data_IF_725747145943
#
_entry.id   IF_725747145943
#
_cell.length_a   1.000
_cell.length_b   1.000
_cell.length_c   1.000
_cell.angle_alpha   90.00
_cell.angle_beta   90.00
_cell.angle_gamma   90.00
#
_symmetry.space_group_name_H-M   'P 1'
#
loop_
_entity.id
_entity.type
_entity.pdbx_description
1 polymer ?
#
# COMPACT_ATOMS: atom_id res chain seq x y z
N UNK A 1 -22.01 27.73 -12.74
CA UNK A 1 -21.79 26.87 -11.70
C UNK A 1 -21.81 27.67 -10.32
N UNK A 2 -22.73 27.37 -9.79
CA UNK A 2 -23.25 28.10 -8.41
C UNK A 2 -21.78 27.58 -7.04
N UNK A 3 -21.41 28.21 -6.63
CA UNK A 3 -20.77 28.60 -5.68
C UNK A 3 -21.18 27.28 -4.51
N UNK A 4 -22.39 27.21 -4.21
CA UNK A 4 -23.30 25.86 -3.27
C UNK A 4 -22.88 24.73 -3.94
N UNK A 5 -23.05 24.54 -5.38
CA UNK A 5 -22.70 23.30 -5.74
C UNK A 5 -21.42 23.04 -6.34
N UNK A 6 -20.77 23.90 -5.96
CA UNK A 6 -19.13 23.50 -6.42
C UNK A 6 -18.96 23.19 -4.69
N UNK A 7 -19.23 23.73 -3.47
CA UNK A 7 -19.29 23.64 -1.93
C UNK A 7 -19.64 21.79 -2.29
N UNK A 8 -20.89 22.18 -2.36
CA UNK A 8 -21.35 20.81 -2.12
C UNK A 8 -21.12 19.64 -2.93
N UNK A 9 -19.87 19.43 -3.79
CA UNK A 9 -19.33 18.65 -4.72
C UNK A 9 -18.17 18.03 -3.58
N UNK A 10 -17.61 19.17 -3.19
CA UNK A 10 -16.39 19.11 -2.21
C UNK A 10 -16.57 19.00 -0.64
N UNK A 11 -17.51 18.62 -0.69
CA UNK A 11 -18.04 18.20 1.32
C UNK A 11 -17.29 16.90 2.27
N UNK A 12 -16.49 16.53 1.15
CA UNK A 12 -15.49 15.19 1.78
C UNK A 12 -14.57 16.20 2.20
N UNK A 13 -13.71 16.65 1.26
CA UNK A 13 -12.72 17.49 1.51
C UNK A 13 -13.02 18.75 2.68
N UNK A 14 -13.52 19.24 2.87
CA UNK A 14 -14.34 20.10 3.92
C UNK A 14 -14.58 19.39 5.21
N UNK A 15 -15.28 18.22 5.34
CA UNK A 15 -15.64 17.55 6.20
C UNK A 15 -13.29 16.90 6.80
N UNK A 16 -13.07 16.47 6.08
CA UNK A 16 -11.96 15.83 6.24
C UNK A 16 -10.65 17.50 6.93
N UNK A 17 -10.82 18.16 6.15
CA UNK A 17 -10.24 19.80 7.14
C UNK A 17 -11.02 20.09 8.49
N UNK A 18 -11.69 20.00 8.61
CA UNK A 18 -12.36 20.24 9.46
C UNK A 18 -12.07 19.29 10.78
N UNK A 19 -12.23 17.95 10.67
CA UNK A 19 -11.61 17.20 11.45
C UNK A 19 -10.43 17.48 11.86
N UNK A 20 -9.63 17.78 10.78
CA UNK A 20 -8.04 17.97 11.22
C UNK A 20 -7.84 19.25 11.68
N UNK A 21 -8.46 20.43 11.47
CA UNK A 21 -8.58 21.58 12.37
C UNK A 21 -8.97 21.13 13.95
N UNK A 22 -10.08 20.27 13.92
CA UNK A 22 -10.45 20.07 15.45
C UNK A 22 -9.39 19.27 15.98
N UNK A 23 -8.84 18.02 15.57
CA UNK A 23 -7.54 17.40 15.79
C UNK A 23 -6.48 18.22 16.50
N UNK A 24 -6.36 19.16 15.47
CA UNK A 24 -5.47 20.19 16.33
C UNK A 24 -5.58 21.03 16.59
N UNK A 25 -6.52 21.40 17.39
CA UNK A 25 -6.88 22.66 18.41
C UNK A 25 -7.39 21.56 19.37
N UNK A 26 -7.79 21.00 19.39
CA UNK A 26 -8.35 20.36 20.35
C UNK A 26 -7.35 19.43 21.24
N UNK A 27 -6.00 19.06 20.79
CA UNK A 27 -5.26 18.02 21.09
C UNK A 27 -4.66 18.49 22.69
N UNK A 28 -4.32 17.60 23.52
CA UNK A 28 -3.19 18.35 24.20
C UNK A 28 -1.91 17.79 23.77
N UNK A 29 -1.40 18.63 24.62
CA UNK A 29 -0.32 19.05 24.49
C UNK A 29 0.83 18.41 25.74
N UNK A 30 1.82 17.72 25.10
CA UNK A 30 2.59 16.68 25.97
C UNK A 30 3.43 17.49 27.04
N UNK A 31 3.98 17.50 28.09
CA UNK A 31 4.65 17.76 28.92
C UNK A 31 6.27 18.74 28.39
N UNK A 32 6.70 18.23 26.65
CA UNK A 32 7.53 19.08 26.21
C UNK A 32 6.75 20.20 25.38
N UNK A 33 5.55 20.50 25.73
CA UNK A 33 5.14 21.81 24.54
C UNK A 33 4.79 21.00 23.31
N UNK A 34 4.74 20.10 22.86
CA UNK A 34 4.36 19.29 21.58
C UNK A 34 3.03 18.37 21.36
N UNK A 35 2.41 19.56 20.38
CA UNK A 35 1.38 19.12 20.07
C UNK A 35 1.03 17.16 20.07
N UNK A 36 0.18 16.71 20.38
CA UNK A 36 0.19 15.11 20.07
C UNK A 36 -0.40 14.75 19.48
N UNK A 37 -1.72 15.35 18.57
CA UNK A 37 -2.37 15.34 17.18
C UNK A 37 -1.26 15.46 16.31
N UNK A 38 -0.80 16.49 15.85
CA UNK A 38 0.17 16.73 15.19
C UNK A 38 2.19 15.99 15.75
N UNK A 39 1.92 15.00 16.32
CA UNK A 39 3.09 14.05 16.31
C UNK A 39 3.30 13.39 15.45
N UNK A 40 4.58 13.36 15.21
CA UNK A 40 4.98 12.18 14.16
C UNK A 40 4.85 10.75 14.22
N UNK A 41 4.89 10.28 15.15
CA UNK A 41 4.38 8.70 15.61
C UNK A 41 2.53 9.00 14.95
N UNK A 42 1.80 9.77 15.47
CA UNK A 42 0.16 9.95 15.83
C UNK A 42 0.19 10.07 13.83
N UNK A 43 0.38 11.21 13.16
CA UNK A 43 0.44 11.07 12.06
C UNK A 43 0.79 9.75 11.41
N UNK A 44 2.38 9.19 11.45
CA UNK A 44 2.78 8.42 10.91
C UNK A 44 1.07 7.09 10.92
N UNK A 45 0.45 6.44 12.33
CA UNK A 45 -0.58 5.95 12.73
C UNK A 45 -1.53 5.76 11.88
N UNK A 46 -2.14 7.34 11.59
CA UNK A 46 -3.31 7.53 10.64
C UNK A 46 -3.01 7.82 9.37
N UNK A 47 -1.73 7.93 8.84
CA UNK A 47 -0.98 6.94 7.61
C UNK A 47 -1.21 5.69 6.93
N UNK A 48 -0.88 5.25 8.18
CA UNK A 48 -0.99 3.51 8.06
C UNK A 48 -2.02 2.90 8.04
N UNK A 49 -2.61 3.29 9.10
CA UNK A 49 -4.31 2.88 9.27
C UNK A 49 -5.18 3.09 7.91
N UNK A 50 -4.78 4.56 7.25
CA UNK A 50 -6.02 5.25 6.08
C UNK A 50 -5.29 4.02 4.87
N UNK A 51 -4.11 3.82 4.36
CA UNK A 51 -2.85 2.84 3.55
C UNK A 51 -3.39 1.90 3.87
N UNK A 52 -3.28 0.55 4.68
CA UNK A 52 -4.29 -0.26 4.89
C UNK A 52 -5.51 -0.34 4.39
N UNK A 53 -6.35 0.18 4.75
CA UNK A 53 -7.75 0.53 4.07
C UNK A 53 -7.83 0.73 2.86
N UNK A 54 -6.97 1.45 2.18
CA UNK A 54 -6.88 2.12 0.91
C UNK A 54 -6.76 0.94 -0.33
N UNK A 55 -5.31 0.08 0.37
CA UNK A 55 -4.71 -1.06 -0.27
C UNK A 55 -6.07 -2.12 -0.66
N UNK A 56 -6.84 -2.90 0.59
CA UNK A 56 -7.91 -3.42 0.58
C UNK A 56 -8.78 -3.02 -0.34
N UNK A 57 -8.95 -1.86 -0.50
CA UNK A 57 -10.46 -1.48 -1.04
C UNK A 57 -9.90 -1.25 -2.55
N UNK A 58 -8.95 -1.28 -2.74
CA UNK A 58 -8.56 -1.52 -4.10
C UNK A 58 -8.77 -2.80 -4.92
N UNK A 59 -8.28 -3.45 -3.82
CA UNK A 59 -8.40 -5.40 -4.52
C UNK A 59 -9.91 -5.56 -4.12
N UNK A 60 -10.78 -5.24 -3.24
CA UNK A 60 -12.18 -5.34 -3.43
C UNK A 60 -12.98 -4.90 -4.52
N UNK A 61 -12.44 -3.54 -5.17
CA UNK A 61 -12.99 -2.76 -6.15
C UNK A 61 -12.95 -3.78 -7.32
N UNK A 62 -11.68 -4.44 -7.39
CA UNK A 62 -11.38 -5.22 -8.65
C UNK A 62 -12.85 -6.74 -8.96
N UNK A 63 -12.96 -6.75 -7.06
CA UNK A 63 -13.49 -8.64 -7.30
C UNK A 63 -15.49 -7.92 -7.79
N UNK A 64 -15.97 -6.56 -6.83
CA UNK A 64 -17.19 -6.01 -7.56
C UNK A 64 -17.52 -6.00 -8.72
N UNK A 65 -16.27 -5.70 -9.13
CA UNK A 65 -16.03 -5.13 -10.95
C UNK A 65 -16.73 -6.62 -11.58
N UNK A 66 -15.88 -7.84 -10.97
CA UNK A 66 -16.29 -9.37 -11.46
C UNK A 66 -17.92 -9.49 -11.00
N UNK A 67 -18.30 -8.72 -10.58
CA UNK A 67 -19.72 -9.09 -10.19
C UNK A 67 -19.93 -9.90 -9.07
N UNK A 68 -19.03 -10.10 -8.32
CA UNK A 68 -18.65 -10.71 -6.63
C UNK A 68 -19.26 -10.02 -5.33
N UNK A 69 -19.90 -10.48 -4.57
CA UNK A 69 -19.48 -9.55 -3.47
C UNK A 69 -19.11 -10.42 -2.39
N UNK A 70 -17.27 -10.46 -2.57
CA UNK A 70 -16.49 -11.62 -1.89
C UNK A 70 -16.39 -10.93 -0.54
N UNK A 71 -17.09 -11.79 0.21
CA UNK A 71 -17.17 -11.41 1.89
C UNK A 71 -15.61 -12.12 2.08
N UNK A 72 -14.96 -12.69 1.30
CA UNK A 72 -13.66 -13.62 1.80
C UNK A 72 -12.01 -12.52 2.27
N UNK A 73 -12.64 -11.52 1.41
CA UNK A 73 -11.86 -10.33 1.16
C UNK A 73 -11.68 -9.68 3.39
N UNK A 74 -12.64 -9.90 3.71
CA UNK A 74 -12.99 -9.21 5.30
C UNK A 74 -12.75 -10.89 6.24
N UNK A 75 -12.38 -11.66 5.59
CA UNK A 75 -12.24 -12.98 6.49
C UNK A 75 -10.33 -13.14 6.29
N UNK A 76 -10.12 -13.09 5.29
CA UNK A 76 -8.83 -12.88 4.88
C UNK A 76 -7.81 -11.78 5.84
N UNK A 77 -8.33 -10.68 5.82
CA UNK A 77 -8.09 -9.49 6.34
C UNK A 77 -7.70 -10.01 8.17
N UNK A 78 -9.01 -11.06 8.54
CA UNK A 78 -9.33 -10.71 10.04
C UNK A 78 -8.30 -12.12 10.20
N UNK A 79 -8.57 -13.05 9.64
CA UNK A 79 -6.95 -13.99 9.73
C UNK A 79 -5.67 -13.52 9.55
N UNK A 80 -5.12 -12.89 8.63
CA UNK A 80 -3.84 -12.04 8.52
C UNK A 80 -3.87 -11.06 9.60
N UNK A 81 -4.55 -10.21 10.54
CA UNK A 81 -4.60 -10.01 11.83
C UNK A 81 -4.10 -10.69 12.75
N UNK A 82 -5.09 -11.76 13.06
CA UNK A 82 -4.78 -12.58 13.92
C UNK A 82 -3.21 -13.21 13.97
N UNK A 83 -2.64 -13.31 12.75
CA UNK A 83 -1.08 -13.88 12.75
C UNK A 83 -0.59 -13.31 12.48
N UNK A 84 -0.89 -11.80 12.57
CA UNK A 84 0.13 -11.34 12.68
C UNK A 84 0.23 -10.67 14.31
N UNK A 85 -0.97 -10.28 15.03
CA UNK A 85 -1.01 -10.23 16.50
C UNK A 85 0.06 -11.29 17.61
N UNK A 86 -0.24 -12.95 16.68
CA UNK A 86 0.32 -14.01 17.18
C UNK A 86 2.35 -13.74 17.09
N UNK A 87 2.43 -13.39 16.16
CA UNK A 87 3.68 -12.91 15.88
C UNK A 87 4.58 -11.89 16.44
N UNK A 88 3.69 -10.97 16.89
CA UNK A 88 4.01 -9.88 17.97
C UNK A 88 3.97 -10.41 19.35
N UNK A 89 3.33 -11.16 19.56
CA UNK A 89 2.90 -11.34 21.56
C UNK A 89 3.39 -13.13 21.47
N UNK A 90 4.09 -14.12 20.88
CA UNK A 90 3.55 -15.09 21.24
C UNK A 90 5.53 -15.32 21.04
N UNK A 91 6.56 -15.74 21.75
CA UNK A 91 7.84 -15.43 21.38
C UNK A 91 7.72 -16.82 20.98
N UNK A 92 8.47 -17.02 20.36
CA UNK A 92 9.24 -18.26 19.33
C UNK A 92 8.65 -18.82 18.63
N UNK A 93 8.98 -19.85 17.64
CA UNK A 93 8.65 -20.61 16.69
C UNK A 93 7.77 -21.32 16.63
N UNK A 94 6.82 -20.29 16.37
CA UNK A 94 5.20 -20.28 16.66
C UNK A 94 4.47 -21.28 14.99
N UNK A 95 4.09 -21.78 14.35
CA UNK A 95 3.10 -22.08 13.12
C UNK A 95 2.46 -20.84 12.72
N UNK A 96 2.50 -19.80 13.16
CA UNK A 96 2.60 -18.32 12.42
C UNK A 96 3.58 -17.78 12.16
N UNK A 97 4.71 -18.26 12.91
CA UNK A 97 6.00 -17.84 12.43
C UNK A 97 6.79 -18.49 11.52
N UNK A 98 6.63 -19.99 11.69
CA UNK A 98 6.83 -20.62 10.48
C UNK A 98 6.20 -20.82 9.05
N UNK A 99 5.15 -20.16 9.07
CA UNK A 99 4.70 -20.24 7.44
C UNK A 99 4.45 -18.78 7.62
N UNK A 100 4.48 -18.01 8.13
CA UNK A 100 3.57 -16.63 7.89
C UNK A 100 4.78 -15.55 7.43
N UNK A 101 6.07 -15.68 7.90
CA UNK A 101 7.31 -15.13 7.82
C UNK A 101 7.76 -15.69 5.81
N UNK A 102 7.89 -16.95 5.67
CA UNK A 102 8.23 -17.31 4.51
C UNK A 102 7.37 -16.95 3.29
N UNK A 103 5.80 -17.07 3.68
CA UNK A 103 5.10 -16.62 3.11
C UNK A 103 5.30 -14.81 2.54
N UNK A 104 5.05 -14.58 3.82
CA UNK A 104 4.85 -12.55 3.27
C UNK A 104 6.03 -12.47 2.72
N UNK A 105 7.97 -12.73 2.95
CA UNK A 105 8.84 -12.90 2.21
C UNK A 105 8.49 -13.10 0.49
N UNK A 106 7.85 -14.86 0.32
CA UNK A 106 7.90 -14.96 -0.93
C UNK A 106 6.70 -13.93 -1.39
N UNK A 107 6.05 -13.44 -1.18
CA UNK A 107 4.50 -12.45 -1.82
C UNK A 107 5.63 -11.32 -2.21
N UNK A 108 6.23 -10.70 -1.05
CA UNK A 108 6.93 -8.90 -1.23
C UNK A 108 8.00 -9.72 -2.17
N UNK A 109 8.35 -10.64 -2.26
CA UNK A 109 9.95 -10.94 -3.70
C UNK A 109 9.02 -10.73 -4.68
N UNK A 110 8.10 -11.56 -4.59
CA UNK A 110 7.27 -11.79 -6.56
C UNK A 110 6.55 -10.60 -6.73
N UNK A 111 6.15 -10.14 -5.57
CA UNK A 111 5.44 -8.34 -5.97
C UNK A 111 6.54 -7.65 -6.52
N UNK A 112 7.79 -7.26 -5.88
CA UNK A 112 8.37 -6.62 -6.10
C UNK A 112 9.58 -7.09 -7.58
N UNK A 113 9.73 -8.39 -7.76
CA UNK A 113 10.50 -8.50 -8.94
C UNK A 113 9.44 -8.63 -10.14
N UNK A 114 7.62 -8.77 -9.59
CA UNK A 114 6.85 -8.37 -11.05
C UNK A 114 6.80 -7.33 -11.29
N UNK A 115 6.87 -6.16 -10.37
CA UNK A 115 6.56 -4.42 -10.89
C UNK A 115 7.94 -4.09 -11.41
N UNK A 116 9.18 -4.70 -10.85
CA UNK A 116 10.37 -4.17 -11.31
C UNK A 116 10.57 -4.25 -12.74
N UNK A 117 9.97 -5.36 -13.08
CA UNK A 117 9.89 -6.30 -14.57
C UNK A 117 9.16 -5.22 -15.21
N UNK A 118 8.19 -5.06 -15.01
CA UNK A 118 7.13 -4.20 -15.30
C UNK A 118 7.56 -2.80 -15.97
N UNK A 119 8.30 -1.90 -14.82
CA UNK A 119 9.10 -1.19 -15.38
C UNK A 119 10.13 -0.85 -16.19
N UNK A 120 11.13 -2.02 -15.96
CA UNK A 120 11.89 -2.52 -17.20
C UNK A 120 11.47 -2.43 -18.50
N UNK A 121 10.38 -2.97 -18.74
CA UNK A 121 9.53 -3.46 -20.43
C UNK A 121 9.11 -1.96 -20.21
N UNK A 122 8.24 -1.36 -19.58
CA UNK A 122 7.91 -0.17 -19.88
C UNK A 122 8.95 1.10 -20.33
N UNK A 123 9.87 1.59 -19.68
CA UNK A 123 11.44 1.53 -20.18
C UNK A 123 11.85 1.67 -21.41
N UNK A 124 12.25 0.47 -21.74
CA UNK A 124 12.12 -0.29 -22.76
C UNK A 124 11.59 0.30 -24.62
N UNK A 125 10.00 -0.03 -23.61
CA UNK A 125 9.04 0.33 -24.99
C UNK A 125 8.86 1.75 -25.30
N UNK A 126 9.07 3.01 -24.68
CA UNK A 126 9.25 4.57 -24.25
C UNK A 126 10.64 4.19 -25.21
N UNK A 127 12.19 4.09 -24.62
CA UNK A 127 13.28 4.14 -25.52
C UNK A 127 12.59 3.49 -27.32
N UNK A 128 12.14 2.19 -27.43
CA UNK A 128 12.09 1.34 -28.79
C UNK A 128 11.37 2.40 -29.45
N UNK A 129 10.04 3.03 -29.11
CA UNK A 129 9.33 4.09 -29.61
C UNK A 129 9.93 5.50 -29.64
N UNK A 130 10.80 5.86 -29.31
CA UNK A 130 11.98 6.59 -29.66
C UNK A 130 13.28 6.35 -31.00
N UNK A 131 13.56 4.51 -30.61
CA UNK A 131 14.34 4.55 -31.55
C UNK A 131 13.81 3.46 -32.93
N UNK A 132 12.82 3.89 -33.20
CA UNK A 132 11.59 3.60 -34.48
C UNK A 132 13.08 2.64 -35.83
N UNK A 133 13.87 1.96 -35.42
CA UNK A 133 15.33 1.51 -36.34
C UNK A 133 16.07 0.28 -35.73
N UNK A 134 16.10 -0.05 -34.50
CA UNK A 134 16.72 -0.95 -33.71
C UNK A 134 16.25 -2.09 -33.32
N UNK A 135 16.35 -3.39 -33.50
CA UNK A 135 15.25 -4.68 -32.94
C UNK A 135 16.27 -4.57 -31.35
N UNK A 136 15.25 -4.30 -30.30
CA UNK A 136 15.76 -4.64 -29.33
C UNK A 136 15.40 -5.79 -28.33
N UNK A 137 15.50 -6.85 -28.77
CA UNK A 137 15.59 -8.05 -27.97
C UNK A 137 16.29 -8.06 -26.85
N UNK A 138 15.49 -8.44 -25.93
CA UNK A 138 16.03 -8.53 -24.53
C UNK A 138 16.63 -9.90 -23.98
N UNK A 139 18.20 -9.02 -23.75
CA UNK A 139 18.91 -10.51 -23.53
C UNK A 139 18.85 -10.95 -21.94
N UNK A 140 18.51 -12.13 -21.10
CA UNK A 140 18.33 -12.97 -20.17
C UNK A 140 18.26 -12.48 -18.81
N UNK A 141 19.58 -11.82 -18.98
CA UNK A 141 20.14 -10.96 -18.45
C UNK A 141 19.34 -9.35 -17.81
N UNK A 142 19.03 -8.89 -18.67
CA UNK A 142 18.17 -7.47 -18.29
C UNK A 142 16.92 -7.98 -18.35
N UNK A 143 16.05 -9.41 -18.58
CA UNK A 143 14.81 -9.63 -18.46
C UNK A 143 14.45 -10.22 -17.65
N UNK A 144 15.51 -10.89 -16.81
CA UNK A 144 15.09 -11.93 -16.05
C UNK A 144 15.73 -11.86 -14.57
N UNK A 145 17.14 -11.43 -14.42
CA UNK A 145 17.89 -11.43 -13.71
C UNK A 145 17.82 -10.47 -12.98
N UNK A 146 18.27 -9.11 -13.32
CA UNK A 146 18.23 -7.77 -13.12
C UNK A 146 16.79 -7.73 -12.12
N UNK A 147 15.65 -7.63 -12.46
CA UNK A 147 14.49 -7.84 -12.03
C UNK A 147 14.19 -8.63 -10.63
N UNK A 148 14.59 -9.42 -10.94
CA UNK A 148 15.11 -10.90 -10.13
C UNK A 148 16.30 -10.33 -8.82
N UNK A 149 17.50 -9.86 -8.73
CA UNK A 149 17.97 -9.46 -7.87
C UNK A 149 17.23 -7.77 -7.48
N UNK A 150 16.62 -7.13 -8.03
CA UNK A 150 16.20 -6.35 -7.35
C UNK A 150 14.90 -6.44 -6.50
N UNK A 151 14.32 -7.29 -6.68
CA UNK A 151 13.42 -7.97 -6.48
C UNK A 151 13.84 -8.43 -4.31
N UNK A 152 15.21 -8.71 -4.82
CA UNK A 152 15.34 -9.60 -3.13
C UNK A 152 16.07 -8.49 -2.53
N UNK A 153 16.59 -7.28 -3.04
CA UNK A 153 17.57 -6.28 -2.45
C UNK A 153 16.05 -5.33 -1.98
N UNK A 154 15.13 -5.15 -2.45
CA UNK A 154 13.78 -4.25 -2.01
C UNK A 154 12.88 -5.24 -1.06
#
# INVERSE_FOLDING_TARGET
>A
MNLISLVSRTKLYWGLIAIFLIGVFGSPISSKGNNIFLSYGNLLDVLRQVSTTGLIATGMTAVILTGGIDLSVGSLMAICSVVCAMLLTVPGITPSAALGVPTTALVALSLGALATRFILLNIQKSRAGAEAGRDVRLDTTRGLVIPGVVGVIL
#
